data_IF_772769357326
#
_entry.id   IF_772769357326
#
_cell.length_a   1.000
_cell.length_b   1.000
_cell.length_c   1.000
_cell.angle_alpha   90.00
_cell.angle_beta   90.00
_cell.angle_gamma   90.00
#
_symmetry.space_group_name_H-M   'P 1'
#
loop_
_entity.id
_entity.type
_entity.pdbx_description
1 polymer ?
#
# COMPACT_ATOMS: atom_id res chain seq x y z
N UNK A 1 -9.61 -18.55 -47.10
CA UNK A 1 -10.56 -19.01 -45.49
C UNK A 1 -9.01 -17.28 -45.29
N UNK A 2 -9.63 -16.09 -44.76
CA UNK A 2 -8.87 -15.59 -44.04
C UNK A 2 -8.66 -15.43 -42.54
N UNK A 3 -7.08 -15.25 -42.14
CA UNK A 3 -6.86 -15.72 -41.16
C UNK A 3 -6.95 -14.57 -40.48
N UNK A 4 -8.04 -14.31 -39.40
CA UNK A 4 -7.90 -12.84 -38.92
C UNK A 4 -6.82 -12.78 -37.83
N UNK A 5 -6.11 -11.66 -37.49
CA UNK A 5 -5.56 -11.25 -37.59
C UNK A 5 -5.16 -11.85 -35.55
N UNK A 6 -4.30 -11.96 -35.32
CA UNK A 6 -3.98 -12.11 -33.55
C UNK A 6 -4.21 -10.65 -32.56
N UNK A 7 -5.10 -10.54 -32.21
CA UNK A 7 -5.47 -9.45 -31.07
C UNK A 7 -3.98 -9.46 -30.73
N UNK A 8 -3.06 -8.46 -30.84
CA UNK A 8 -1.59 -8.39 -30.11
C UNK A 8 -2.44 -7.87 -28.34
N UNK A 9 -2.41 -8.77 -28.24
CA UNK A 9 -2.59 -8.97 -26.21
C UNK A 9 -1.57 -7.83 -25.61
N UNK A 10 -1.51 -6.96 -25.55
CA UNK A 10 -0.69 -5.71 -24.71
C UNK A 10 -0.14 -6.84 -23.72
N UNK A 11 1.02 -6.90 -23.70
CA UNK A 11 2.13 -7.81 -22.36
C UNK A 11 2.06 -6.42 -21.44
N UNK A 12 1.60 -7.52 -19.95
CA UNK A 12 1.28 -6.76 -18.98
C UNK A 12 2.63 -6.53 -18.14
N UNK A 13 2.49 -5.62 -18.09
CA UNK A 13 4.61 -5.00 -17.53
C UNK A 13 4.61 -4.98 -16.07
N UNK A 14 3.59 -5.11 -15.17
CA UNK A 14 4.10 -5.69 -13.98
C UNK A 14 2.73 -6.13 -13.21
N UNK A 15 2.81 -6.96 -12.18
CA UNK A 15 2.04 -7.33 -11.45
C UNK A 15 1.85 -6.81 -9.79
N UNK A 16 0.66 -6.06 -9.52
CA UNK A 16 0.89 -5.57 -8.07
C UNK A 16 -0.22 -6.29 -7.03
N UNK A 17 0.13 -6.22 -6.17
CA UNK A 17 -0.25 -7.11 -4.83
C UNK A 17 -0.53 -6.37 -3.74
N UNK A 18 -1.55 -6.66 -2.90
CA UNK A 18 -1.49 -5.50 -2.07
C UNK A 18 -3.04 -5.14 -1.25
N UNK A 19 -3.60 -4.43 -0.45
CA UNK A 19 -4.53 -4.28 0.28
C UNK A 19 -5.18 -3.25 -0.48
N UNK A 20 -6.41 -1.84 -0.14
CA UNK A 20 -6.96 -1.28 -0.79
C UNK A 20 -5.86 -0.25 -1.86
N UNK A 21 -4.78 0.41 -1.23
CA UNK A 21 -3.68 1.13 -1.62
C UNK A 21 -2.81 0.90 -2.96
N UNK A 22 -3.37 -0.59 -3.43
CA UNK A 22 -2.94 -0.84 -4.70
C UNK A 22 -3.98 -0.57 -5.60
N UNK A 23 -5.56 0.51 -5.10
CA UNK A 23 -6.31 0.93 -6.11
C UNK A 23 -5.94 1.81 -7.25
N UNK A 24 -4.93 2.94 -6.87
CA UNK A 24 -4.31 3.68 -8.13
C UNK A 24 -4.24 3.06 -9.19
N UNK A 25 -3.49 2.15 -9.39
CA UNK A 25 -3.12 1.18 -10.18
C UNK A 25 -4.14 0.41 -11.30
N UNK A 26 -5.34 0.67 -11.10
CA UNK A 26 -6.23 0.18 -11.39
C UNK A 26 -6.37 1.11 -12.76
N UNK A 27 -6.56 2.21 -12.74
CA UNK A 27 -5.93 3.56 -14.06
C UNK A 27 -5.73 2.84 -15.06
N UNK A 28 -4.60 2.16 -14.58
CA UNK A 28 -3.06 1.64 -16.04
C UNK A 28 -3.84 0.78 -16.56
N UNK A 29 -5.15 0.24 -16.46
CA UNK A 29 -6.30 -1.02 -17.04
C UNK A 29 -5.18 -2.53 -17.87
N UNK A 30 -5.25 -2.42 -18.87
CA UNK A 30 -4.21 -3.95 -19.13
C UNK A 30 -2.74 -4.04 -19.48
N UNK A 31 -2.04 -2.67 -18.72
CA UNK A 31 -0.89 -2.76 -18.73
C UNK A 31 0.03 -3.47 -17.58
N UNK A 32 -1.17 -3.38 -16.25
CA UNK A 32 -0.50 -3.74 -14.80
C UNK A 32 -1.90 -5.16 -14.68
N UNK A 33 -1.27 -5.81 -13.74
CA UNK A 33 -2.31 -7.02 -12.74
C UNK A 33 -2.33 -6.60 -11.95
N UNK A 34 -3.75 -6.19 -10.96
CA UNK A 34 -4.06 -5.93 -9.52
C UNK A 34 -4.71 -6.79 -8.84
N UNK A 35 -3.22 -7.51 -7.83
CA UNK A 35 -4.45 -8.57 -6.79
C UNK A 35 -4.46 -7.66 -5.88
N UNK A 36 -6.08 -7.19 -5.30
CA UNK A 36 -6.11 -6.68 -4.43
C UNK A 36 -7.31 -7.06 -3.18
N UNK A 37 -6.80 -7.27 -2.45
CA UNK A 37 -7.06 -8.04 -1.07
C UNK A 37 -7.71 -6.97 0.29
N UNK A 38 -8.54 -6.86 -0.21
CA UNK A 38 -9.50 -6.03 1.40
C UNK A 38 -9.23 -6.35 2.56
N UNK A 39 -8.54 -5.58 3.39
CA UNK A 39 -8.13 -5.58 4.42
C UNK A 39 -7.11 -6.39 5.18
N UNK A 40 -6.38 -7.24 3.97
CA UNK A 40 -4.97 -7.68 3.97
C UNK A 40 -3.66 -6.75 4.59
N UNK A 41 -3.02 -7.22 5.92
CA UNK A 41 -2.25 -6.89 6.81
C UNK A 41 -1.12 -7.57 6.20
N UNK A 42 0.08 -6.67 6.35
CA UNK A 42 1.47 -7.40 6.63
C UNK A 42 1.52 -8.67 7.47
N UNK A 43 1.66 -7.99 8.56
CA UNK A 43 1.52 -9.23 9.72
C UNK A 43 0.51 -10.47 9.16
N UNK A 44 -0.61 -10.45 8.49
CA UNK A 44 -1.53 -11.44 8.25
C UNK A 44 -0.87 -12.45 6.95
N UNK A 45 -0.25 -12.24 6.30
CA UNK A 45 0.57 -12.78 5.01
C UNK A 45 1.38 -14.19 5.73
N UNK A 46 1.33 -14.12 6.59
CA UNK A 46 1.79 -15.33 7.54
C UNK A 46 1.56 -16.14 8.34
N UNK A 47 -0.24 -15.94 7.99
CA UNK A 47 -1.21 -16.13 9.63
C UNK A 47 -2.11 -17.04 8.66
N UNK A 48 -1.62 -18.42 9.48
CA UNK A 48 -2.74 -20.35 8.74
C UNK A 48 -3.43 -19.67 9.26
N UNK A 49 -3.89 -19.00 10.41
CA UNK A 49 -5.49 -18.86 10.44
C UNK A 49 -6.20 -18.05 10.15
N UNK A 50 -5.24 -16.60 9.39
CA UNK A 50 -5.95 -15.98 8.76
C UNK A 50 -7.18 -16.06 7.87
N UNK A 51 -8.55 -15.72 8.14
CA UNK A 51 -9.90 -15.87 7.20
C UNK A 51 -9.73 -15.44 5.68
N UNK A 52 -8.81 -14.57 5.67
CA UNK A 52 -8.26 -14.39 4.38
C UNK A 52 -7.85 -14.79 3.53
N UNK A 53 -6.59 -15.76 4.26
CA UNK A 53 -5.71 -16.39 3.44
C UNK A 53 -5.06 -15.71 2.34
N UNK A 54 -4.69 -14.28 2.71
CA UNK A 54 -3.73 -13.60 1.74
C UNK A 54 -2.70 -14.36 1.31
N UNK A 55 -2.01 -14.67 2.08
CA UNK A 55 -0.63 -14.73 1.46
C UNK A 55 -0.25 -16.12 0.73
N UNK A 56 -0.90 -17.17 0.67
CA UNK A 56 -2.00 -18.28 0.48
C UNK A 56 -2.19 -17.69 -1.32
N UNK A 57 -3.13 -17.38 -1.27
CA UNK A 57 -3.70 -16.78 -2.34
C UNK A 57 -2.75 -15.99 -3.23
N UNK A 58 -2.20 -15.23 -3.13
CA UNK A 58 -1.17 -14.28 -3.54
C UNK A 58 0.07 -15.43 -3.93
N UNK A 59 0.40 -16.50 -3.22
CA UNK A 59 1.63 -17.40 -3.37
C UNK A 59 0.77 -18.61 -5.07
N UNK A 60 -0.37 -18.93 -4.66
CA UNK A 60 -0.75 -19.44 -5.43
C UNK A 60 -0.95 -19.01 -7.20
N UNK A 61 -1.37 -17.57 -6.99
CA UNK A 61 -1.89 -16.61 -8.43
C UNK A 61 0.19 -15.94 -8.96
N UNK A 62 1.12 -16.08 -8.04
CA UNK A 62 2.23 -15.95 -8.48
C UNK A 62 2.83 -17.10 -8.80
N UNK A 63 2.83 -18.56 -8.15
CA UNK A 63 3.00 -19.49 -8.95
C UNK A 63 2.65 -19.81 -10.50
N UNK A 64 1.16 -19.58 -10.32
CA UNK A 64 0.06 -19.61 -11.53
C UNK A 64 0.45 -19.00 -13.08
N UNK A 65 1.04 -17.35 -12.31
CA UNK A 65 0.96 -16.24 -13.54
C UNK A 65 2.83 -15.87 -14.29
N UNK A 66 3.14 -16.62 -12.86
CA UNK A 66 4.99 -16.70 -13.07
C UNK A 66 5.36 -14.83 -13.40
N UNK A 67 4.98 -13.90 -13.12
CA UNK A 67 5.13 -12.60 -13.64
C UNK A 67 6.84 -11.95 -13.24
N UNK A 68 7.12 -11.18 -14.39
CA UNK A 68 8.39 -11.38 -14.24
C UNK A 68 8.85 -9.46 -13.81
N UNK A 69 7.72 -9.09 -13.13
CA UNK A 69 7.66 -7.61 -12.45
C UNK A 69 6.45 -7.58 -11.43
N UNK A 70 7.08 -7.54 -10.26
CA UNK A 70 5.90 -7.67 -8.96
C UNK A 70 6.43 -6.44 -8.27
N UNK A 71 5.08 -5.67 -7.52
CA UNK A 71 5.08 -4.84 -6.86
C UNK A 71 4.22 -5.13 -5.19
N UNK A 72 5.01 -5.13 -4.17
CA UNK A 72 3.70 -5.44 -3.28
C UNK A 72 3.68 -4.35 -2.21
N UNK A 73 2.67 -3.79 -1.83
CA UNK A 73 1.83 -2.76 -1.30
C UNK A 73 0.98 -3.50 0.03
N UNK A 74 1.41 -3.34 1.14
CA UNK A 74 1.15 -3.77 2.79
C UNK A 74 1.62 -3.39 3.56
N UNK A 75 1.43 -3.17 4.67
CA UNK A 75 1.67 -2.35 5.94
C UNK A 75 0.68 -1.03 6.23
N UNK A 76 -0.11 -0.64 5.46
CA UNK A 76 -0.94 0.79 5.43
C UNK A 76 -2.01 -0.06 6.59
N UNK A 77 -2.72 -1.06 6.40
CA UNK A 77 -4.25 -1.67 7.40
C UNK A 77 -3.19 -1.67 8.39
N UNK A 78 -2.18 -2.50 8.47
CA UNK A 78 -1.35 -2.54 9.74
C UNK A 78 -1.12 -1.13 10.69
N UNK A 79 -0.52 -0.25 10.31
CA UNK A 79 -0.15 1.22 10.95
C UNK A 79 -1.71 2.11 11.02
N UNK A 80 -2.32 2.18 10.28
CA UNK A 80 -3.40 3.08 10.06
C UNK A 80 -4.98 2.82 10.97
N UNK A 81 -4.74 1.64 10.78
CA UNK A 81 -6.13 1.23 11.34
C UNK A 81 -5.73 -0.58 12.39
N UNK A 82 -5.33 -1.58 12.65
CA UNK A 82 -5.13 -2.48 13.19
C UNK A 82 -4.50 -2.02 14.24
N UNK A 83 -3.54 -1.02 14.37
CA UNK A 83 -2.98 -1.02 15.85
C UNK A 83 -4.28 0.72 16.43
N UNK A 84 -4.80 0.64 15.85
CA UNK A 84 -5.89 1.20 16.55
C UNK A 84 -7.00 0.80 17.05
N UNK A 85 -7.53 -0.40 16.17
CA UNK A 85 -8.03 -1.69 16.70
C UNK A 85 -7.65 -2.03 17.87
N UNK A 86 -6.25 -2.44 17.89
CA UNK A 86 -5.76 -2.93 19.25
C UNK A 86 -5.37 -2.47 20.57
N UNK A 87 -5.07 -0.72 20.32
CA UNK A 87 -5.15 0.20 21.40
C UNK A 87 -6.74 0.25 22.07
N UNK A 88 -7.59 0.51 21.18
CA UNK A 88 -9.38 0.21 21.62
C UNK A 88 -9.50 -1.18 22.38
N UNK A 89 -9.16 -2.45 21.43
CA UNK A 89 -9.32 -3.60 22.15
C UNK A 89 -8.86 -4.11 23.65
N UNK A 90 -7.75 -3.36 23.93
CA UNK A 90 -6.56 -3.03 25.26
C UNK A 90 -7.59 -2.64 26.22
N UNK A 91 -8.08 -1.57 25.66
CA UNK A 91 -8.84 -0.16 26.46
C UNK A 91 -10.15 -1.19 27.56
N UNK A 92 -10.90 -1.56 25.96
CA UNK A 92 -12.02 -2.43 26.63
C UNK A 92 -11.66 -3.60 27.76
N UNK A 93 -11.03 -4.52 27.75
CA UNK A 93 -10.51 -5.54 28.10
C UNK A 93 -9.20 -4.97 29.48
N UNK A 94 -9.06 -4.17 29.35
CA UNK A 94 -7.97 -3.72 30.68
C UNK A 94 -6.57 -4.24 30.38
N UNK A 95 -6.38 -4.78 29.49
CA UNK A 95 -5.24 -5.43 29.19
C UNK A 95 -4.09 -4.32 28.74
N UNK A 96 -2.78 -4.80 28.62
CA UNK A 96 -1.71 -4.28 28.40
C UNK A 96 -2.16 -3.50 26.99
N UNK A 97 -2.26 -2.28 26.73
CA UNK A 97 -1.90 -1.90 25.30
C UNK A 97 -0.72 -1.96 24.78
N UNK A 98 -0.96 -2.05 23.09
CA UNK A 98 0.33 -2.08 22.45
C UNK A 98 1.16 -1.01 22.34
N UNK A 99 2.87 -1.03 22.43
CA UNK A 99 3.36 -0.25 22.22
C UNK A 99 3.37 -0.01 20.62
N UNK A 100 3.80 1.64 20.42
CA UNK A 100 3.77 2.05 19.36
C UNK A 100 5.10 1.62 18.21
N UNK A 101 6.33 1.34 18.91
CA UNK A 101 7.71 0.91 18.61
C UNK A 101 7.67 -0.57 18.58
N UNK A 102 7.18 -1.02 19.64
CA UNK A 102 7.35 -2.61 19.62
C UNK A 102 6.50 -2.80 18.32
N UNK A 103 4.98 -2.58 18.38
CA UNK A 103 4.03 -3.18 17.11
C UNK A 103 4.69 -2.86 15.64
N UNK A 104 5.58 -1.45 15.61
CA UNK A 104 5.58 -1.32 13.78
C UNK A 104 6.94 -2.82 13.76
N UNK A 105 7.64 -3.07 14.91
CA UNK A 105 8.52 -4.00 14.25
C UNK A 105 8.14 -5.46 14.46
N UNK A 106 7.15 -5.66 15.06
CA UNK A 106 6.77 -7.02 15.25
C UNK A 106 5.64 -7.30 13.30
N UNK A 107 5.19 -5.90 13.23
CA UNK A 107 4.77 -5.59 11.70
C UNK A 107 5.49 -5.85 11.04
N UNK A 108 6.80 -5.36 10.96
CA UNK A 108 7.74 -5.05 9.80
C UNK A 108 8.62 -7.24 10.10
N UNK A 109 8.59 -7.20 11.42
CA UNK A 109 9.18 -9.00 11.51
C UNK A 109 8.46 -9.47 10.61
N UNK A 110 7.27 -9.57 11.02
CA UNK A 110 6.56 -10.66 10.13
C UNK A 110 6.17 -10.54 8.49
N UNK A 111 6.27 -8.89 7.65
CA UNK A 111 6.62 -8.70 6.73
C UNK A 111 7.65 -9.66 6.00
N UNK A 112 8.54 -9.02 6.95
CA UNK A 112 10.20 -9.80 6.48
C UNK A 112 10.68 -10.83 5.97
N UNK A 113 9.81 -12.30 7.53
CA UNK A 113 9.57 -13.03 7.69
C UNK A 113 8.88 -14.13 6.24
N UNK A 114 8.03 -13.19 6.03
CA UNK A 114 7.00 -13.66 4.77
C UNK A 114 7.82 -13.35 3.58
N UNK A 115 8.72 -11.80 3.05
CA UNK A 115 9.40 -11.91 1.86
C UNK A 115 10.61 -13.01 1.83
N UNK A 116 11.02 -13.29 3.07
CA UNK A 116 12.44 -14.08 2.94
C UNK A 116 12.56 -15.45 2.71
N UNK A 117 10.86 -16.41 3.21
CA UNK A 117 10.87 -17.35 3.45
C UNK A 117 10.00 -17.71 2.60
N UNK A 118 8.74 -16.92 1.35
CA UNK A 118 7.64 -17.23 0.57
C UNK A 118 8.25 -16.28 -1.13
N UNK A 119 8.98 -15.26 -0.55
CA UNK A 119 9.12 -14.40 -2.30
C UNK A 119 10.22 -14.47 -2.36
N UNK A 120 11.24 -14.30 -1.39
CA UNK A 120 12.75 -14.16 -2.27
C UNK A 120 13.23 -15.37 -2.91
N UNK A 121 12.77 -16.79 -2.45
CA UNK A 121 13.41 -17.61 -3.54
C UNK A 121 12.75 -18.13 -5.01
N UNK A 122 11.51 -16.53 -5.19
CA UNK A 122 11.19 -16.71 -6.90
C UNK A 122 12.04 -15.22 -7.06
N UNK A 123 12.81 -14.95 -6.55
CA UNK A 123 13.31 -13.55 -7.42
C UNK A 123 14.56 -14.13 -7.98
N UNK A 124 14.75 -14.04 -9.02
CA UNK A 124 16.02 -14.49 -10.10
C UNK A 124 17.89 -13.55 -9.31
N UNK A 125 18.42 -13.84 -8.95
CA UNK A 125 19.73 -13.88 -8.73
C UNK A 125 20.30 -13.04 -10.09
N UNK A 126 20.30 -11.58 -10.36
CA UNK A 126 21.49 -11.29 -11.30
C UNK A 126 22.97 -11.64 -11.03
N UNK A 127 23.32 -12.73 -11.46
CA UNK A 127 24.54 -12.86 -11.17
C UNK A 127 25.11 -11.95 -12.21
N UNK A 128 26.00 -11.15 -11.96
CA UNK A 128 26.87 -10.26 -12.53
C UNK A 128 27.75 -11.26 -13.36
N UNK A 129 28.03 -11.57 -14.32
CA UNK A 129 28.70 -12.32 -15.52
C UNK A 129 29.71 -13.28 -14.55
N UNK A 130 29.52 -14.54 -14.80
CA UNK A 130 30.85 -15.52 -14.84
C UNK A 130 30.82 -16.06 -13.20
N UNK A 131 30.20 -16.98 -12.72
CA UNK A 131 31.32 -18.34 -12.98
C UNK A 131 30.04 -19.57 -13.42
N UNK A 132 30.46 -20.25 -14.31
CA UNK A 132 30.00 -21.65 -14.36
C UNK A 132 30.72 -22.29 -13.31
N UNK A 133 29.08 -23.26 -13.28
CA UNK A 133 30.29 -24.95 -12.31
C UNK A 133 30.35 -24.92 -11.41
N UNK A 134 29.73 -24.90 -10.46
CA UNK A 134 30.15 -26.26 -9.39
C UNK A 134 29.77 -25.99 -7.73
N UNK A 135 28.46 -26.21 -7.79
CA UNK A 135 27.98 -27.04 -6.56
C UNK A 135 27.96 -26.43 -5.47
N UNK A 136 26.52 -25.89 -5.16
CA UNK A 136 26.12 -26.48 -4.01
C UNK A 136 24.55 -26.85 -3.99
N UNK A 137 24.77 -27.96 -4.23
CA UNK A 137 23.61 -29.01 -4.42
C UNK A 137 22.13 -28.88 -3.44
N UNK A 138 20.87 -27.86 -3.48
CA UNK A 138 20.14 -28.29 -3.01
C UNK A 138 19.30 -28.22 -4.60
N UNK A 139 18.99 -29.48 -4.74
CA UNK A 139 17.81 -29.76 -6.06
C UNK A 139 16.80 -28.99 -5.52
N UNK A 140 16.11 -28.07 -6.60
CA UNK A 140 15.04 -27.54 -6.13
C UNK A 140 13.51 -28.61 -5.63
N UNK A 141 12.90 -28.38 -4.35
CA UNK A 141 11.98 -29.01 -3.61
C UNK A 141 11.10 -29.46 -4.69
N UNK A 142 10.93 -28.75 -5.33
CA UNK A 142 9.38 -28.50 -6.37
C UNK A 142 9.71 -28.13 -7.50
N UNK A 143 9.24 -27.90 -8.88
CA UNK A 143 9.29 -27.37 -10.05
C UNK A 143 8.70 -25.91 -9.57
N UNK A 144 8.04 -25.88 -8.74
CA UNK A 144 7.25 -24.18 -8.38
C UNK A 144 8.42 -23.25 -7.69
N UNK A 145 9.37 -23.86 -7.82
CA UNK A 145 10.69 -22.81 -7.00
C UNK A 145 11.70 -22.78 -7.84
N UNK A 146 11.64 -22.59 -9.05
CA UNK A 146 12.63 -21.87 -9.98
C UNK A 146 12.22 -20.38 -10.06
N UNK A 147 12.98 -19.78 -9.66
CA UNK A 147 13.00 -18.10 -9.76
C UNK A 147 12.56 -17.63 -11.17
N UNK A 148 11.49 -16.57 -11.12
CA UNK A 148 10.90 -15.67 -12.83
C UNK A 148 10.77 -14.45 -11.83
N UNK A 149 10.65 -13.71 -11.21
CA UNK A 149 10.54 -12.75 -10.76
C UNK A 149 11.59 -12.18 -11.29
N UNK A 150 12.11 -11.00 -11.95
CA UNK A 150 13.40 -10.63 -12.62
C UNK A 150 13.27 -8.84 -11.58
N UNK A 151 12.08 -8.50 -11.38
CA UNK A 151 11.99 -7.63 -10.33
C UNK A 151 11.15 -7.22 -9.44
N UNK A 152 11.26 -7.16 -8.24
CA UNK A 152 10.61 -6.77 -7.13
C UNK A 152 10.18 -5.86 -6.40
N UNK A 153 9.26 -4.67 -6.81
CA UNK A 153 9.15 -3.61 -5.67
C UNK A 153 8.28 -3.66 -4.72
N UNK A 154 8.94 -3.17 -3.91
CA UNK A 154 8.29 -3.21 -1.98
C UNK A 154 7.87 -1.87 -2.17
N UNK A 155 6.75 -1.27 -1.83
CA UNK A 155 6.37 0.02 -1.35
C UNK A 155 6.43 0.46 -0.29
N UNK A 156 6.80 2.01 0.31
CA UNK A 156 6.59 2.73 1.50
C UNK A 156 5.13 2.28 1.75
N UNK A 157 4.73 2.57 2.97
CA UNK A 157 3.27 3.31 3.29
C UNK A 157 3.42 4.88 3.26
N UNK A 158 2.20 4.97 3.06
CA UNK A 158 1.83 6.38 2.62
C UNK A 158 1.93 7.25 4.01
N UNK A 159 2.36 8.20 4.61
CA UNK A 159 2.32 9.17 5.98
C UNK A 159 0.67 9.48 6.29
N UNK A 160 0.15 9.19 7.66
CA UNK A 160 -0.64 9.26 7.91
C UNK A 160 -1.39 10.91 6.90
N UNK A 161 -3.19 10.52 6.92
CA UNK A 161 -4.03 11.70 6.56
C UNK A 161 -5.35 11.91 7.60
N UNK A 162 -5.09 11.45 8.12
CA UNK A 162 -6.67 11.37 9.26
C UNK A 162 -5.80 12.21 10.40
N UNK A 163 -6.17 13.31 10.40
CA UNK A 163 -5.93 14.15 11.65
C UNK A 163 -7.11 13.58 12.98
N UNK A 164 -5.72 13.93 14.06
CA UNK A 164 -6.49 13.60 15.76
C UNK A 164 -7.91 13.69 15.29
N UNK A 165 -8.45 15.43 15.49
CA UNK A 165 -9.53 15.40 15.42
C UNK A 165 -11.03 14.42 14.95
N UNK A 166 -10.10 13.81 13.74
CA UNK A 166 -11.16 12.91 13.22
C UNK A 166 -10.77 11.25 13.20
N UNK A 167 -9.83 11.39 14.47
CA UNK A 167 -9.12 9.85 14.33
C UNK A 167 -10.20 8.42 14.77
N UNK A 168 -11.12 9.07 15.89
CA UNK A 168 -12.05 8.13 16.28
C UNK A 168 -13.22 7.86 15.06
N UNK A 169 -13.43 8.45 14.34
CA UNK A 169 -14.49 8.23 13.69
C UNK A 169 -13.70 7.43 12.04
N UNK A 170 -12.77 7.68 12.05
CA UNK A 170 -11.83 6.51 10.93
C UNK A 170 -11.74 5.36 11.52
N UNK A 171 -10.97 5.52 13.05
CA UNK A 171 -11.67 3.66 13.48
C UNK A 171 -12.30 3.18 13.76
N UNK A 172 -13.80 3.56 13.72
CA UNK A 172 -15.32 3.51 14.25
C UNK A 172 -15.86 2.98 12.45
N UNK A 173 -15.16 3.32 11.41
CA UNK A 173 -15.53 3.16 9.93
C UNK A 173 -14.97 1.67 9.42
N UNK A 174 -13.79 1.89 10.40
CA UNK A 174 -13.07 0.54 9.98
C UNK A 174 -13.04 -0.64 10.63
N UNK A 175 -13.62 -0.43 12.01
CA UNK A 175 -13.66 -1.52 12.75
C UNK A 175 -15.13 -1.85 13.76
N UNK A 176 -16.17 -1.34 11.95
CA UNK A 176 -17.86 -1.51 12.06
C UNK A 176 -17.84 -2.55 13.22
N UNK A 177 -17.88 -3.97 13.23
CA UNK A 177 -17.94 -4.64 14.31
C UNK A 177 -18.30 -4.36 15.33
N UNK A 178 -17.31 -3.69 15.97
CA UNK A 178 -16.72 -2.99 17.42
C UNK A 178 -17.09 -1.99 18.09
N UNK A 179 -16.91 -1.06 17.09
CA UNK A 179 -17.04 0.24 16.97
C UNK A 179 -18.38 0.25 18.48
N UNK A 180 -19.49 0.08 17.86
CA UNK A 180 -20.68 0.24 18.82
C UNK A 180 -20.18 -0.38 20.36
N UNK A 181 -19.90 -1.66 20.93
CA UNK A 181 -19.66 -1.84 21.99
C UNK A 181 -18.15 -0.97 22.62
N UNK A 182 -17.04 -0.52 21.87
CA UNK A 182 -16.28 1.03 22.28
C UNK A 182 -17.07 1.90 22.67
N UNK A 183 -17.95 2.41 22.07
CA UNK A 183 -18.70 3.65 22.32
C UNK A 183 -19.66 3.56 23.52
N UNK A 184 -19.99 2.15 23.70
CA UNK A 184 -20.93 1.84 25.00
C UNK A 184 -20.42 1.94 26.39
N UNK A 185 -19.36 1.44 26.08
CA UNK A 185 -17.96 1.00 27.67
C UNK A 185 -17.08 2.67 27.44
N UNK A 186 -17.09 3.97 26.72
CA UNK A 186 -16.36 4.86 26.63
C UNK A 186 -15.24 4.92 25.86
N UNK A 187 -15.03 3.79 25.53
CA UNK A 187 -13.67 3.70 25.42
C UNK A 187 -13.13 4.86 23.85
N UNK A 188 -12.31 5.92 23.82
CA UNK A 188 -11.95 6.71 23.39
C UNK A 188 -10.13 6.79 22.54
N UNK A 189 -10.11 7.23 21.32
CA UNK A 189 -8.49 6.88 20.66
C UNK A 189 -7.83 7.74 21.79
N UNK A 190 -8.90 9.13 21.73
CA UNK A 190 -7.91 10.33 22.34
C UNK A 190 -7.66 10.54 24.05
N UNK A 191 -7.90 9.39 24.35
CA UNK A 191 -7.79 9.11 26.06
C UNK A 191 -7.43 7.89 26.16
N UNK A 192 -7.04 6.87 24.95
CA UNK A 192 -6.39 5.87 25.04
C UNK A 192 -4.89 5.83 25.85
N UNK A 193 -4.64 4.67 26.60
CA UNK A 193 -3.40 4.71 27.31
C UNK A 193 -2.22 4.28 26.79
N UNK A 194 -2.44 3.89 25.35
CA UNK A 194 -1.41 3.77 24.17
C UNK A 194 -1.66 5.34 23.58
N UNK A 195 -0.41 5.82 22.86
CA UNK A 195 -0.34 7.01 22.01
C UNK A 195 -0.86 6.56 20.76
N UNK A 196 -1.65 7.73 19.96
CA UNK A 196 -2.53 7.38 18.53
C UNK A 196 -2.79 8.64 18.28
N UNK A 197 -2.07 9.55 18.10
CA UNK A 197 -1.97 10.88 17.78
C UNK A 197 -1.12 11.18 16.45
N UNK A 198 -1.50 12.01 15.67
CA UNK A 198 -0.79 11.69 14.44
C UNK A 198 0.89 11.78 14.47
N UNK A 199 1.95 12.64 15.28
CA UNK A 199 2.60 12.39 15.32
C UNK A 199 3.51 10.84 15.68
N UNK A 200 2.59 10.16 16.52
CA UNK A 200 2.97 8.85 16.97
C UNK A 200 2.82 7.98 15.84
N UNK A 201 1.54 8.06 14.69
CA UNK A 201 1.74 7.06 13.64
C UNK A 201 2.41 7.98 12.55
N UNK A 202 3.00 9.29 12.25
CA UNK A 202 4.19 9.31 11.56
C UNK A 202 5.45 8.82 11.55
N UNK A 203 5.38 8.64 12.88
CA UNK A 203 7.15 8.29 13.57
C UNK A 203 7.21 6.72 12.85
N UNK A 204 5.52 5.89 13.52
CA UNK A 204 5.48 4.62 12.78
C UNK A 204 5.77 4.33 11.36
N UNK A 205 4.97 5.07 10.65
CA UNK A 205 5.15 5.01 9.27
C UNK A 205 6.88 5.20 8.90
N UNK A 206 7.54 6.25 9.73
CA UNK A 206 8.78 6.84 9.59
C UNK A 206 9.57 5.64 9.67
N UNK A 207 9.68 4.77 10.89
CA UNK A 207 10.21 3.52 11.04
C UNK A 207 9.97 2.35 10.22
N UNK A 208 8.52 2.13 9.95
CA UNK A 208 7.85 0.84 9.19
C UNK A 208 8.93 0.84 7.97
N UNK A 209 8.53 2.48 7.36
CA UNK A 209 9.53 2.13 5.90
C UNK A 209 10.95 2.30 5.76
N UNK A 210 11.72 3.07 7.26
CA UNK A 210 12.86 2.73 7.53
C UNK A 210 13.20 1.26 7.03
N UNK A 211 13.00 0.58 7.88
CA UNK A 211 13.84 -0.75 8.37
C UNK A 211 12.76 -1.16 6.78
N UNK A 212 11.80 -1.00 5.97
CA UNK A 212 11.90 -1.92 4.48
C UNK A 212 12.58 -1.13 3.75
N UNK A 213 13.45 -0.23 3.74
CA UNK A 213 14.20 0.51 2.59
C UNK A 213 15.77 -0.24 2.91
N UNK A 214 15.79 -0.31 3.88
CA UNK A 214 17.09 -1.40 5.09
C UNK A 214 16.94 -2.82 4.22
N UNK A 215 15.90 -3.58 4.48
CA UNK A 215 15.76 -4.90 4.06
C UNK A 215 15.77 -4.80 2.74
N UNK A 216 15.80 -4.23 1.59
CA UNK A 216 15.49 -3.66 0.15
C UNK A 216 17.06 -3.63 -0.16
N UNK A 217 17.86 -2.64 0.75
CA UNK A 217 19.51 -2.38 0.66
C UNK A 217 20.28 -3.96 0.51
N UNK A 218 19.88 -4.84 1.68
CA UNK A 218 20.33 -5.49 2.64
C UNK A 218 19.94 -6.87 0.89
N UNK A 219 19.08 -6.67 0.40
CA UNK A 219 18.96 -7.75 -0.61
C UNK A 219 18.77 -7.62 -1.95
N UNK A 220 19.85 -6.28 -2.08
CA UNK A 220 20.00 -5.59 -4.00
C UNK A 220 20.93 -6.63 -4.77
N UNK A 221 21.71 -7.45 -3.89
CA UNK A 221 22.42 -8.17 -4.53
C UNK A 221 21.74 -9.51 -5.20
N UNK A 222 20.54 -10.06 -4.61
CA UNK A 222 19.20 -10.28 -5.78
C UNK A 222 18.70 -10.26 -6.91
N UNK A 223 19.44 -8.91 -7.57
CA UNK A 223 18.91 -7.80 -8.48
C UNK A 223 17.79 -7.50 -8.98
N UNK A 224 16.81 -8.03 -8.32
CA UNK A 224 15.40 -6.96 -8.51
C UNK A 224 14.91 -6.96 -7.32
N UNK A 225 15.40 -7.26 -5.99
CA UNK A 225 14.70 -5.82 -5.18
C UNK A 225 15.24 -4.37 -5.19
N UNK A 226 14.17 -3.54 -4.47
CA UNK A 226 14.12 -2.23 -5.00
C UNK A 226 12.99 -1.66 -3.99
N UNK A 227 13.34 -0.52 -3.18
CA UNK A 227 12.46 0.15 -2.62
C UNK A 227 11.60 1.24 -3.74
N UNK A 228 10.31 1.35 -3.00
CA UNK A 228 9.62 2.55 -4.04
C UNK A 228 9.06 3.38 -3.01
N UNK A 229 9.27 4.80 -2.47
CA UNK A 229 8.95 5.79 -2.20
C UNK A 229 8.36 6.92 -2.43
N UNK A 230 6.96 6.91 -2.35
CA UNK A 230 5.95 7.78 -2.94
C UNK A 230 5.86 8.99 -2.20
N UNK A 231 6.36 9.11 -0.64
CA UNK A 231 6.08 9.92 0.16
C UNK A 231 7.04 11.36 0.09
N UNK A 232 8.45 11.07 -0.40
CA UNK A 232 8.65 12.81 -1.10
C UNK A 232 8.04 13.31 -2.27
N UNK A 233 6.99 12.44 -2.79
CA UNK A 233 6.34 13.75 -4.06
C UNK A 233 5.05 14.22 -3.37
N UNK A 234 4.60 13.19 -1.81
CA UNK A 234 3.10 13.73 -1.27
C UNK A 234 3.45 14.51 -0.41
N UNK A 235 4.04 14.61 0.19
CA UNK A 235 4.62 15.14 1.69
C UNK A 235 5.59 16.77 1.62
N UNK A 236 5.23 17.38 2.33
CA UNK A 236 5.92 18.59 2.54
C UNK A 236 7.02 18.23 3.12
N UNK A 237 8.16 18.69 2.24
CA UNK A 237 9.44 18.38 2.79
C UNK A 237 9.74 19.22 4.98
N UNK A 238 9.10 19.95 4.61
CA UNK A 238 9.76 20.65 6.22
C UNK A 238 8.42 20.58 7.08
N UNK A 239 7.46 19.62 7.34
CA UNK A 239 6.30 18.92 7.85
C UNK A 239 6.21 17.63 8.16
N UNK A 240 6.89 16.82 6.86
CA UNK A 240 5.95 15.35 6.53
C UNK A 240 4.77 15.45 6.64
N UNK A 241 3.99 16.51 6.49
CA UNK A 241 2.55 16.68 6.15
C UNK A 241 2.15 16.07 4.76
N UNK A 242 1.53 15.23 4.52
CA UNK A 242 0.42 15.57 3.59
C UNK A 242 0.15 16.07 2.55
N UNK A 243 0.46 16.85 1.30
CA UNK A 243 -0.04 18.10 0.71
C UNK A 243 -1.56 17.96 0.66
N UNK A 244 -2.49 19.03 1.19
CA UNK A 244 -3.86 19.77 0.60
C UNK A 244 -3.87 18.63 -0.95
N UNK A 245 -3.49 19.03 -1.32
CA UNK A 245 -3.79 18.56 -3.27
C UNK A 245 -4.30 17.19 -2.87
N UNK A 246 -3.34 16.11 -1.89
CA UNK A 246 -3.61 14.58 -1.94
C UNK A 246 -4.56 14.48 -1.06
N UNK A 247 -4.77 15.40 -0.05
CA UNK A 247 -6.40 14.82 0.78
C UNK A 247 -7.51 14.58 -0.14
N UNK A 248 -7.97 13.60 0.49
CA UNK A 248 -9.48 13.49 -0.01
C UNK A 248 -10.26 13.85 0.91
N UNK A 249 -12.11 14.41 0.51
CA UNK A 249 -12.86 15.42 0.79
C UNK A 249 -13.13 14.54 2.45
N UNK A 250 -12.82 13.55 2.32
CA UNK A 250 -13.33 12.29 3.94
C UNK A 250 -12.20 12.81 4.56
N UNK A 251 -12.26 13.55 5.62
CA UNK A 251 -11.07 13.39 6.71
C UNK A 251 -10.79 12.20 7.76
N UNK A 252 -11.66 10.83 7.52
CA UNK A 252 -11.58 10.12 8.13
C UNK A 252 -11.48 8.89 7.75
N UNK A 253 -10.67 9.30 6.14
CA UNK A 253 -10.23 8.17 5.52
C UNK A 253 -8.87 7.83 4.98
N UNK A 254 -7.93 6.76 5.36
CA UNK A 254 -6.74 6.61 4.83
C UNK A 254 -6.00 6.84 4.08
N UNK A 255 -6.92 6.81 3.05
CA UNK A 255 -6.67 7.20 1.51
C UNK A 255 -5.82 8.80 1.22
N UNK A 256 -5.80 8.69 0.24
CA UNK A 256 -4.74 9.58 -0.85
C UNK A 256 -5.77 9.95 -1.84
N UNK A 257 -6.31 10.55 -2.17
CA UNK A 257 -6.44 10.96 -3.31
C UNK A 257 -5.61 10.18 -4.92
N UNK A 258 -6.19 9.32 -5.47
CA UNK A 258 -5.68 8.35 -6.43
C UNK A 258 -5.38 8.91 -7.45
N UNK A 259 -6.26 9.74 -8.26
CA UNK A 259 -5.75 10.82 -9.36
C UNK A 259 -4.72 11.52 -9.43
N UNK A 260 -4.32 12.24 -8.20
CA UNK A 260 -3.23 12.97 -8.14
C UNK A 260 -2.47 12.17 -8.15
N UNK A 261 -2.16 11.26 -7.51
CA UNK A 261 -1.20 10.29 -6.95
C UNK A 261 -0.62 9.60 -8.38
N UNK A 262 -1.41 8.79 -8.97
CA UNK A 262 -0.84 7.63 -10.20
C UNK A 262 0.53 8.27 -10.80
N UNK A 263 0.42 9.32 -11.43
CA UNK A 263 1.35 9.98 -11.94
C UNK A 263 3.10 9.83 -11.69
N UNK A 264 2.89 10.26 -10.11
CA UNK A 264 4.25 9.98 -9.13
C UNK A 264 4.55 8.27 -9.28
N UNK A 265 3.88 7.76 -8.71
CA UNK A 265 3.53 6.17 -9.01
C UNK A 265 4.69 5.34 -10.65
N UNK A 266 3.64 6.17 -11.58
CA UNK A 266 4.15 5.40 -12.62
C UNK A 266 5.94 6.01 -12.99
N UNK A 267 5.88 7.63 -12.31
CA UNK A 267 7.39 8.21 -12.53
C UNK A 267 8.18 6.91 -11.68
N UNK A 268 8.03 6.94 -11.14
CA UNK A 268 8.70 5.68 -9.72
C UNK A 268 9.28 4.27 -10.51
N UNK A 269 7.84 4.19 -11.10
CA UNK A 269 8.15 2.36 -12.00
C UNK A 269 8.68 2.62 -13.42
N UNK A 270 9.11 4.15 -13.79
CA UNK A 270 9.50 4.01 -15.02
C UNK A 270 10.29 2.92 -16.02
N UNK A 271 11.26 2.17 -15.09
CA UNK A 271 12.12 1.22 -15.64
C UNK A 271 11.12 0.04 -16.05
N UNK A 272 9.96 -0.25 -15.39
CA UNK A 272 9.01 -1.23 -15.81
C UNK A 272 8.31 -0.72 -17.30
N UNK A 273 8.55 0.13 -17.92
CA UNK A 273 8.37 0.53 -19.01
C UNK A 273 6.97 1.12 -19.02
N UNK A 274 6.50 1.20 -17.85
CA UNK A 274 5.44 2.03 -17.36
C UNK A 274 5.40 3.83 -18.07
N UNK A 275 4.57 4.44 -18.55
CA UNK A 275 4.54 5.75 -18.99
C UNK A 275 3.17 6.30 -18.36
N UNK A 276 3.12 7.34 -18.42
CA UNK A 276 2.27 8.60 -18.13
C UNK A 276 0.62 8.32 -19.04
N UNK A 277 1.35 8.23 -20.82
CA UNK A 277 0.41 7.98 -21.73
C UNK A 277 -0.09 6.51 -21.28
N UNK A 278 0.20 5.90 -20.57
CA UNK A 278 -0.56 4.06 -19.87
C UNK A 278 -1.50 4.66 -19.26
N UNK A 279 -1.51 5.72 -18.36
CA UNK A 279 -3.26 6.44 -17.64
C UNK A 279 -3.93 6.71 -18.80
N UNK A 280 -5.08 5.46 -18.71
CA UNK A 280 -5.99 5.71 -20.28
C UNK A 280 -7.41 6.73 -19.77
N UNK A 281 -7.14 6.83 -18.24
CA UNK A 281 -8.44 7.48 -17.72
C UNK A 281 -8.58 9.22 -17.87
N UNK A 282 -9.40 9.90 -18.69
CA UNK A 282 -9.47 11.14 -17.61
C UNK A 282 -9.37 11.57 -16.35
N UNK A 283 -8.69 11.59 -15.53
CA UNK A 283 -8.04 11.85 -14.23
C UNK A 283 -9.19 13.10 -13.53
N UNK A 284 -8.96 13.96 -14.31
CA UNK A 284 -9.98 15.27 -14.01
C UNK A 284 -11.48 14.72 -13.85
N UNK A 285 -12.16 14.40 -15.05
CA UNK A 285 -13.49 13.73 -15.12
C UNK A 285 -13.59 12.38 -13.70
N UNK A 286 -12.51 11.72 -13.53
CA UNK A 286 -12.77 10.51 -12.45
C UNK A 286 -12.77 11.00 -10.79
N UNK A 287 -11.49 11.72 -11.11
CA UNK A 287 -11.98 12.61 -9.26
C UNK A 287 -12.86 13.20 -9.10
N UNK A 288 -13.85 14.07 -10.36
CA UNK A 288 -14.93 14.72 -10.03
C UNK A 288 -16.16 13.64 -9.34
N UNK A 289 -15.96 12.37 -10.49
CA UNK A 289 -16.88 11.54 -10.32
C UNK A 289 -16.82 10.86 -9.06
N UNK A 290 -15.27 11.06 -8.45
CA UNK A 290 -15.08 9.90 -6.98
C UNK A 290 -15.69 10.99 -6.05
N UNK A 291 -15.68 12.02 -6.01
CA UNK A 291 -15.71 13.30 -5.03
C UNK A 291 -17.28 13.64 -4.83
N UNK A 292 -18.14 13.65 -6.16
CA UNK A 292 -19.72 13.81 -6.32
C UNK A 292 -19.96 12.45 -5.53
N UNK A 293 -19.24 11.39 -5.51
CA UNK A 293 -19.94 10.32 -4.94
C UNK A 293 -19.90 10.36 -3.34
N UNK A 294 -18.69 10.63 -2.83
CA UNK A 294 -17.72 10.65 -1.55
C UNK A 294 -18.70 11.56 -0.74
N UNK A 295 -19.24 12.96 -1.21
CA UNK A 295 -19.90 13.70 -0.86
C UNK A 295 -21.68 12.91 -0.80
N UNK A 296 -21.93 13.01 -1.46
CA UNK A 296 -23.26 12.12 -1.43
C UNK A 296 -23.21 11.11 -0.28
N UNK A 297 -22.29 9.79 -0.01
CA UNK A 297 -22.52 9.57 0.87
C UNK A 297 -22.06 10.02 2.44
N UNK A 298 -21.25 11.06 2.43
CA UNK A 298 -21.02 11.95 3.35
C UNK A 298 -21.90 12.51 4.33
N UNK A 299 -23.24 13.26 3.35
CA UNK A 299 -24.54 13.57 3.41
C UNK A 299 -25.30 12.49 4.21
N UNK A 300 -25.23 11.37 3.78
CA UNK A 300 -26.00 10.62 4.32
C UNK A 300 -25.38 9.72 5.64
N UNK A 301 -24.60 10.48 6.56
CA UNK A 301 -23.91 10.09 7.30
C UNK A 301 -23.54 11.06 7.90
N UNK A 302 -24.06 12.09 7.76
CA UNK A 302 -23.86 13.39 8.79
C UNK A 302 -22.28 13.62 9.04
N UNK A 303 -21.47 13.34 7.89
CA UNK A 303 -19.78 13.79 7.78
C UNK A 303 -19.68 15.28 7.49
N UNK A 304 -19.46 15.98 7.80
CA UNK A 304 -18.50 17.79 7.81
C UNK A 304 -17.37 17.13 6.96
N UNK A 305 -17.71 17.88 5.44
CA UNK A 305 -16.22 17.51 4.53
C UNK A 305 -14.89 18.25 5.13
N UNK A 306 -14.09 18.57 4.23
CA UNK A 306 -12.38 19.16 4.97
C UNK A 306 -13.15 20.49 4.33
N UNK A 307 -12.65 21.40 4.70
CA UNK A 307 -13.20 22.87 3.98
C UNK A 307 -11.79 22.78 2.68
N UNK A 308 -12.15 24.10 1.85
CA UNK A 308 -11.47 24.05 0.48
C UNK A 308 -10.17 24.62 0.75
N UNK A 309 -9.60 25.32 2.33
CA UNK A 309 -8.53 25.72 2.43
C UNK A 309 -7.85 24.43 2.98
N UNK A 310 -8.55 23.13 3.57
CA UNK A 310 -7.65 21.88 3.80
C UNK A 310 -7.18 20.89 2.82
N UNK A 311 -8.13 20.83 1.72
CA UNK A 311 -8.06 20.59 0.32
C UNK A 311 -7.07 21.10 -1.09
N UNK A 312 -6.65 22.02 -0.70
CA UNK A 312 -6.10 23.24 -0.99
C UNK A 312 -6.89 23.86 -2.65
N UNK A 313 -8.44 23.05 -2.64
CA UNK A 313 -9.09 23.53 -3.50
C UNK A 313 -9.83 25.04 -4.32
N UNK A 314 -9.09 25.80 -3.75
CA UNK A 314 -8.81 27.47 -3.97
C UNK A 314 -8.27 27.73 -5.19
N UNK A 315 -7.39 27.01 -5.56
CA UNK A 315 -6.53 27.55 -6.94
C UNK A 315 -6.92 26.24 -7.56
N UNK A 316 -8.13 26.54 -8.99
CA UNK A 316 -8.44 25.67 -9.99
C UNK A 316 -7.27 26.37 -11.31
N UNK A 317 -6.28 26.08 -10.95
CA UNK A 317 -4.95 26.42 -11.51
C UNK A 317 -3.78 25.10 -11.52
N UNK A 318 -4.38 23.77 -11.90
CA UNK A 318 -3.99 22.68 -11.97
C UNK A 318 -3.19 22.47 -13.12
N UNK A 319 -2.24 23.23 -13.69
CA UNK A 319 -1.28 23.36 -14.48
C UNK A 319 -1.61 21.66 -15.21
N UNK A 320 -1.31 21.78 -16.41
CA UNK A 320 -0.37 20.49 -17.16
C UNK A 320 0.55 19.84 -16.17
N UNK A 321 0.18 18.49 -15.78
CA UNK A 321 1.57 18.31 -15.56
C UNK A 321 3.11 18.29 -16.31
N UNK A 322 4.15 18.86 -15.66
CA UNK A 322 5.20 19.21 -16.43
C UNK A 322 5.33 18.02 -17.15
N UNK A 323 5.22 17.62 -18.30
CA UNK A 323 6.15 16.68 -19.34
C UNK A 323 7.27 17.04 -19.03
N UNK A 324 8.69 16.69 -18.20
CA UNK A 324 9.74 16.81 -18.57
C UNK A 324 9.94 16.24 -19.76
N UNK A 325 10.53 17.07 -20.44
CA UNK A 325 11.02 16.87 -22.45
C UNK A 325 12.06 16.35 -21.89
#
# INVERSE_FOLDING_TARGET
>A
MSATPKSNRSRTLLTIYGDSFVGPFTLLKSKVNVCKYKGATAKGLNNEDSKSQTGTAMLEHLARTRPETVLLIFGHVDIHVTYLYKVCDSEMHQTEPPDPDTWVKTVFESYANYLREKILPRVAVLDHASTCSKGFGLAPASADSYPFISTLYLSSVTMPVVPDSHLQRCNDKYNMPFHQVWRDAGVTLAQSRSPTDIATRRKMTADFNHMLEEFCTEHSQWGGVRYLDINPHITSPETGDVLPKYLVLNPSTIHVVWETTIGHLVELLSDTGLTVRDITVDLESSFETYEHRKLNQMMRFGVAPRTQSETGMGARNHRRWPLST
#
